data_IF_334470082626
#
_entry.id   IF_334470082626
#
_cell.length_a   1.000
_cell.length_b   1.000
_cell.length_c   1.000
_cell.angle_alpha   90.00
_cell.angle_beta   90.00
_cell.angle_gamma   90.00
#
_symmetry.space_group_name_H-M   'P 1'
#
loop_
_entity.id
_entity.type
_entity.pdbx_description
1 polymer ?
#
# COMPACT_ATOMS: atom_id res chain seq x y z
N UNK A 1 0.66 14.08 13.47
CA UNK A 1 1.55 13.64 14.47
C UNK A 1 1.98 12.30 13.99
N UNK A 2 3.27 11.97 13.35
CA UNK A 2 3.84 10.89 13.67
C UNK A 2 4.70 10.85 14.83
N UNK A 3 4.12 10.64 15.92
CA UNK A 3 4.59 10.43 17.91
C UNK A 3 4.94 8.90 17.57
N UNK A 4 5.99 8.72 17.42
CA UNK A 4 7.32 7.76 17.57
C UNK A 4 6.54 7.01 18.67
N UNK A 5 6.44 5.86 19.39
CA UNK A 5 5.93 5.46 20.61
C UNK A 5 6.87 3.90 20.63
N UNK A 6 6.45 2.92 21.80
CA UNK A 6 7.36 1.92 21.75
C UNK A 6 7.11 0.80 21.49
N UNK A 7 7.83 -0.23 20.98
CA UNK A 7 7.67 -1.60 20.15
C UNK A 7 5.74 -2.25 20.50
N UNK A 8 5.75 -2.21 21.48
CA UNK A 8 4.33 -2.42 21.83
C UNK A 8 3.19 -1.43 21.38
N UNK A 9 3.67 0.05 21.75
CA UNK A 9 2.39 0.64 21.16
C UNK A 9 2.38 0.91 19.19
N UNK A 10 3.66 0.50 18.80
CA UNK A 10 3.50 0.27 17.57
C UNK A 10 2.50 -1.07 17.32
N UNK A 11 3.08 -2.54 17.91
CA UNK A 11 1.95 -3.62 17.77
C UNK A 11 0.16 -3.18 17.67
N UNK A 12 0.08 -2.39 19.15
CA UNK A 12 -1.42 -2.41 18.94
C UNK A 12 -2.02 -1.28 18.14
N UNK A 13 -1.12 -0.61 17.82
CA UNK A 13 -2.13 0.23 16.23
C UNK A 13 -1.54 -0.31 14.96
N UNK A 14 -1.38 -1.63 15.08
CA UNK A 14 -1.57 -2.91 13.65
C UNK A 14 -3.06 -3.10 13.03
N UNK A 15 -2.97 -3.35 12.09
CA UNK A 15 -4.56 -3.40 12.06
C UNK A 15 -5.45 -5.12 12.45
N UNK A 16 -4.74 -5.96 12.57
CA UNK A 16 -4.76 -7.61 12.79
C UNK A 16 -3.48 -7.90 13.55
N UNK A 17 -3.95 -9.00 14.47
CA UNK A 17 -3.20 -9.84 15.28
C UNK A 17 -2.40 -10.34 14.08
N UNK A 18 -2.27 -10.92 13.32
CA UNK A 18 -1.30 -11.46 12.53
C UNK A 18 -0.22 -10.82 12.05
N UNK A 19 -0.87 -8.83 11.97
CA UNK A 19 1.05 -8.65 11.48
C UNK A 19 1.73 -7.62 12.49
N UNK A 20 1.39 -8.38 13.33
CA UNK A 20 1.50 -7.37 14.98
C UNK A 20 2.90 -8.20 16.28
N UNK A 21 3.44 -9.49 15.02
CA UNK A 21 4.27 -9.90 15.74
C UNK A 21 5.42 -9.20 15.43
N UNK A 22 6.52 -9.22 16.15
CA UNK A 22 8.06 -9.05 16.09
C UNK A 22 9.32 -9.97 16.08
N UNK A 23 9.83 -9.65 15.32
CA UNK A 23 10.78 -10.19 15.40
C UNK A 23 12.43 -10.11 15.78
N UNK A 24 13.32 -10.66 16.74
CA UNK A 24 14.32 -10.01 16.81
C UNK A 24 15.59 -10.86 16.07
N UNK A 25 16.13 -10.68 15.03
CA UNK A 25 17.44 -11.00 14.85
C UNK A 25 18.74 -10.98 15.29
N UNK A 26 18.71 -10.88 16.17
CA UNK A 26 20.13 -10.43 16.88
C UNK A 26 20.02 -11.74 18.18
N UNK A 27 18.81 -11.92 18.71
CA UNK A 27 18.72 -13.40 19.18
C UNK A 27 17.39 -14.33 18.77
N UNK A 28 16.76 -14.28 17.50
CA UNK A 28 16.07 -15.28 17.31
C UNK A 28 14.97 -14.98 17.86
N UNK A 29 14.84 -13.94 18.98
CA UNK A 29 13.06 -14.09 19.76
C UNK A 29 12.31 -13.62 19.04
N UNK A 30 10.82 -14.36 18.55
CA UNK A 30 10.04 -14.00 18.37
C UNK A 30 9.11 -12.61 19.76
N UNK A 31 8.62 -11.87 19.35
CA UNK A 31 7.85 -10.95 20.58
C UNK A 31 6.23 -11.10 19.72
N UNK A 32 5.41 -11.02 21.01
CA UNK A 32 3.85 -10.78 20.63
C UNK A 32 3.32 -10.50 22.37
N UNK A 33 2.86 -9.21 21.71
CA UNK A 33 1.99 -8.26 22.80
C UNK A 33 0.80 -8.31 22.57
N UNK A 34 0.14 -9.17 21.51
CA UNK A 34 -1.42 -9.20 20.99
C UNK A 34 -1.84 -10.76 21.39
N UNK A 35 -1.67 -11.35 21.44
CA UNK A 35 -1.94 -12.87 21.45
C UNK A 35 -2.17 -13.41 20.37
N UNK A 36 -1.31 -12.81 19.31
CA UNK A 36 -1.41 -13.18 17.40
C UNK A 36 -1.21 -14.75 17.50
N UNK A 37 -0.29 -15.51 18.23
CA UNK A 37 0.41 -17.04 18.03
C UNK A 37 -0.52 -17.56 18.16
N UNK A 38 -2.01 -17.16 18.79
CA UNK A 38 -3.05 -17.97 19.90
C UNK A 38 -4.23 -17.82 18.60
N UNK A 39 -3.89 -16.69 17.83
CA UNK A 39 -5.24 -16.45 16.59
C UNK A 39 -4.51 -17.37 15.46
N UNK A 40 -3.00 -17.64 15.45
CA UNK A 40 -1.60 -18.30 14.48
C UNK A 40 -2.56 -19.59 14.46
N UNK A 41 -2.78 -20.11 16.00
CA UNK A 41 -3.11 -21.58 15.93
C UNK A 41 -4.35 -21.98 15.77
N UNK A 42 -5.58 -21.04 15.59
CA UNK A 42 -6.80 -21.00 15.72
C UNK A 42 -7.39 -20.46 14.01
N UNK A 43 -6.11 -20.45 13.41
CA UNK A 43 -6.41 -19.84 11.99
C UNK A 43 -7.50 -18.78 12.20
N UNK A 44 -7.34 -17.93 12.56
CA UNK A 44 -8.11 -16.45 12.64
C UNK A 44 -7.70 -15.18 12.03
N UNK A 45 -8.70 -14.62 12.12
CA UNK A 45 -8.03 -12.62 11.80
C UNK A 45 -8.84 -12.01 12.71
N UNK A 46 -7.83 -11.77 13.69
CA UNK A 46 -8.95 -10.69 14.75
C UNK A 46 -8.14 -9.22 13.88
N UNK A 47 -9.13 -8.17 13.97
CA UNK A 47 -8.65 -6.88 14.14
C UNK A 47 -8.39 -6.78 15.61
N UNK A 48 -7.12 -5.93 15.55
CA UNK A 48 -6.69 -5.45 17.04
C UNK A 48 -7.25 -4.27 17.93
N UNK A 49 -7.95 -2.82 16.52
CA UNK A 49 -8.01 -1.86 16.74
C UNK A 49 -10.05 -2.28 16.58
N UNK A 50 -10.61 -1.54 17.76
CA UNK A 50 -12.51 -2.25 17.16
C UNK A 50 -13.05 -1.74 15.83
N UNK A 51 -13.97 -2.98 16.17
CA UNK A 51 -14.44 -2.81 14.86
C UNK A 51 -15.71 -1.75 14.55
N UNK A 52 -16.14 -0.90 15.38
CA UNK A 52 -16.49 0.30 15.13
C UNK A 52 -15.77 1.25 14.72
N UNK A 53 -14.29 1.28 14.49
CA UNK A 53 -13.44 2.53 14.65
C UNK A 53 -12.34 2.16 13.73
N UNK A 54 -12.21 0.99 13.58
CA UNK A 54 -10.65 0.15 12.17
C UNK A 54 -11.18 0.74 10.86
N UNK A 55 -12.16 0.69 10.71
CA UNK A 55 -12.72 1.06 8.88
C UNK A 55 -13.11 2.65 8.68
N UNK A 56 -13.50 3.51 9.90
CA UNK A 56 -13.85 4.58 9.95
C UNK A 56 -12.46 5.45 10.17
N UNK A 57 -11.50 4.94 10.51
CA UNK A 57 -9.99 5.44 10.89
C UNK A 57 -9.13 5.23 9.69
N UNK A 58 -9.30 4.02 8.93
CA UNK A 58 -8.66 3.50 7.83
C UNK A 58 -9.65 2.13 6.83
N UNK A 59 -10.27 2.77 6.02
CA UNK A 59 -11.47 1.83 5.26
C UNK A 59 -10.45 1.06 4.51
N UNK A 60 -9.30 0.98 4.18
CA UNK A 60 -8.38 0.23 3.07
C UNK A 60 -8.24 -1.52 3.96
N UNK A 61 -8.13 -1.08 5.40
CA UNK A 61 -8.04 -2.36 6.51
C UNK A 61 -9.21 -3.34 5.91
N UNK A 62 -10.18 -2.94 5.39
CA UNK A 62 -11.45 -3.88 4.30
C UNK A 62 -10.70 -4.48 3.51
N UNK A 63 -10.61 -3.97 2.16
CA UNK A 63 -9.52 -5.13 1.63
C UNK A 63 -8.32 -6.16 2.07
N UNK A 64 -7.54 -5.10 3.17
CA UNK A 64 -6.55 -6.08 3.85
C UNK A 64 -7.13 -7.01 4.15
N UNK A 65 -8.24 -7.43 4.86
CA UNK A 65 -8.71 -8.18 5.54
C UNK A 65 -9.07 -9.63 4.75
N UNK A 66 -9.89 -9.06 3.18
CA UNK A 66 -10.33 -10.06 2.40
C UNK A 66 -8.86 -10.48 1.89
N UNK A 67 -8.01 -9.77 1.33
CA UNK A 67 -7.04 -10.39 0.91
C UNK A 67 -6.23 -11.13 1.79
N UNK A 68 -5.88 -11.03 3.04
CA UNK A 68 -5.23 -11.85 4.25
C UNK A 68 -6.07 -13.03 4.42
N UNK A 69 -7.76 -13.25 4.35
CA UNK A 69 -8.11 -13.95 4.70
C UNK A 69 -8.38 -15.30 3.42
N UNK A 70 -8.20 -14.65 2.32
CA UNK A 70 -7.56 -15.58 0.50
C UNK A 70 -6.00 -16.05 0.90
N UNK A 71 -5.16 -15.54 0.60
CA UNK A 71 -3.57 -15.58 1.00
C UNK A 71 -3.26 -16.61 2.26
N UNK A 72 -4.18 -16.64 3.04
CA UNK A 72 -3.65 -17.22 4.40
C UNK A 72 -4.48 -18.47 4.69
N UNK A 73 -5.73 -18.41 3.74
CA UNK A 73 -6.75 -19.84 4.35
C UNK A 73 -7.26 -19.31 5.83
N UNK A 74 -6.97 -18.13 6.35
CA UNK A 74 -7.48 -17.89 8.05
C UNK A 74 -8.97 -17.66 7.77
N UNK A 75 -10.10 -17.88 8.41
CA UNK A 75 -11.08 -17.59 9.00
C UNK A 75 -11.22 -15.89 9.70
N UNK A 76 -11.93 -15.30 8.72
CA UNK A 76 -12.46 -14.04 9.22
C UNK A 76 -13.54 -13.97 10.04
N UNK A 77 -13.58 -13.26 11.77
CA UNK A 77 -15.30 -13.25 12.32
C UNK A 77 -16.38 -12.90 11.95
N UNK A 78 -17.39 -13.09 12.35
CA UNK A 78 -18.60 -13.22 11.76
C UNK A 78 -19.21 -11.67 11.98
N UNK A 79 -18.61 -11.02 13.40
CA UNK A 79 -18.71 -9.82 13.11
C UNK A 79 -17.51 -8.64 12.45
N UNK A 80 -16.81 -9.24 12.09
CA UNK A 80 -15.62 -8.25 11.00
C UNK A 80 -16.41 -8.75 9.67
N UNK A 81 -16.82 -9.48 9.44
CA UNK A 81 -17.32 -9.82 7.93
C UNK A 81 -18.75 -9.14 8.11
N UNK A 82 -19.46 -9.01 8.85
CA UNK A 82 -20.85 -8.00 9.22
C UNK A 82 -20.27 -6.52 9.14
N UNK A 83 -18.93 -5.81 9.97
CA UNK A 83 -18.81 -5.41 9.80
C UNK A 83 -17.65 -4.55 8.53
N UNK A 84 -17.54 -5.59 7.83
CA UNK A 84 -17.14 -4.81 6.25
C UNK A 84 -17.92 -4.76 5.02
N UNK A 85 -19.17 -5.70 5.26
CA UNK A 85 -19.97 -5.08 4.59
C UNK A 85 -21.13 -3.75 4.96
N UNK A 86 -20.86 -3.56 6.24
CA UNK A 86 -21.89 -2.39 6.85
C UNK A 86 -21.37 -1.23 6.23
N UNK A 87 -19.47 -1.00 6.21
CA UNK A 87 -18.89 -0.07 5.96
C UNK A 87 -18.65 -0.19 4.32
N UNK A 88 -18.71 -1.01 3.75
CA UNK A 88 -18.16 -0.84 2.24
C UNK A 88 -17.88 0.21 1.76
N UNK A 89 -19.25 1.19 1.47
CA UNK A 89 -18.93 2.36 1.13
C UNK A 89 -18.45 3.50 1.37
N UNK A 90 -17.23 3.28 2.55
CA UNK A 90 -16.51 4.06 3.01
C UNK A 90 -14.87 4.16 2.70
N UNK A 91 -14.76 2.83 1.83
CA UNK A 91 -13.63 2.60 0.87
C UNK A 91 -13.62 3.97 -0.63
N UNK A 92 -14.67 4.55 -0.10
CA UNK A 92 -14.67 5.73 -1.65
C UNK A 92 -14.04 6.95 -0.88
N UNK A 93 -14.01 7.19 0.14
CA UNK A 93 -12.96 7.91 0.88
C UNK A 93 -12.04 8.16 1.22
N UNK A 94 -11.29 6.87 0.76
CA UNK A 94 -9.60 6.54 0.72
C UNK A 94 -8.98 7.30 -0.76
N UNK A 95 -7.79 7.31 -0.60
CA UNK A 95 -6.95 7.77 -1.56
C UNK A 95 -6.82 7.26 -2.01
N UNK A 96 -6.77 7.34 -4.18
CA UNK A 96 -6.70 6.83 -4.58
C UNK A 96 -5.27 6.02 -5.14
N UNK A 97 -4.22 7.13 -4.54
CA UNK A 97 -3.36 6.00 -4.56
C UNK A 97 -3.23 4.85 -3.58
N UNK A 98 -3.77 4.94 -2.31
CA UNK A 98 -3.61 3.73 -1.59
C UNK A 98 -4.49 2.73 -1.96
N UNK A 99 -5.76 2.98 -2.50
CA UNK A 99 -6.47 1.83 -3.40
C UNK A 99 -5.70 1.01 -4.48
N UNK A 100 -4.74 2.02 -5.59
CA UNK A 100 -3.82 1.76 -6.46
C UNK A 100 -2.95 0.43 -6.05
N UNK A 101 -2.64 1.17 -4.64
CA UNK A 101 -1.34 0.15 -3.99
C UNK A 101 -2.34 -1.56 -3.94
N UNK A 102 -3.46 -1.05 -3.20
CA UNK A 102 -4.17 -2.58 -2.31
C UNK A 102 -4.46 -3.38 -3.67
N UNK A 103 -5.12 -2.69 -4.47
CA UNK A 103 -5.33 -3.43 -5.74
C UNK A 103 -3.81 -3.99 -6.84
N UNK A 104 -2.91 -3.56 -6.84
CA UNK A 104 -1.85 -3.55 -7.07
C UNK A 104 -1.12 -5.00 -6.15
N UNK A 105 -0.94 -4.82 -5.24
CA UNK A 105 -0.70 -6.37 -4.35
C UNK A 105 -1.73 -7.13 -3.99
N UNK A 106 -2.81 -7.03 -4.75
CA UNK A 106 -4.00 -8.33 -5.03
C UNK A 106 -3.48 -9.12 -6.59
N UNK A 107 -3.11 -8.05 -7.48
CA UNK A 107 -2.62 -8.66 -8.71
C UNK A 107 -1.62 -9.38 -8.29
N UNK A 108 -0.44 -8.52 -7.49
CA UNK A 108 0.75 -9.61 -7.60
C UNK A 108 0.70 -10.95 -6.39
N UNK A 109 -0.25 -10.99 -5.83
CA UNK A 109 -0.73 -12.07 -5.00
C UNK A 109 -0.47 -13.21 -5.33
N UNK A 110 -1.14 -13.78 -6.45
CA UNK A 110 -1.01 -15.26 -6.70
C UNK A 110 -2.70 -16.25 -6.41
N UNK A 111 -3.37 -14.71 -6.16
CA UNK A 111 -4.96 -15.71 -5.42
C UNK A 111 -5.54 -13.87 -6.27
N UNK A 112 -5.29 -13.37 -6.88
CA UNK A 112 -6.05 -12.27 -7.77
C UNK A 112 -7.68 -12.52 -7.99
N UNK A 113 -8.02 -13.54 -8.58
CA UNK A 113 -9.63 -13.98 -8.93
C UNK A 113 -10.31 -14.48 -7.62
N UNK A 114 -9.64 -14.72 -6.67
CA UNK A 114 -10.49 -15.32 -5.23
C UNK A 114 -10.99 -14.33 -4.77
N UNK A 115 -9.84 -13.04 -4.51
CA UNK A 115 -9.47 -11.63 -3.77
C UNK A 115 -10.64 -10.90 -4.61
N UNK A 116 -10.85 -10.97 -5.92
CA UNK A 116 -11.52 -9.81 -6.44
C UNK A 116 -13.05 -10.24 -6.43
N UNK A 117 -12.87 -11.62 -6.09
CA UNK A 117 -14.54 -12.40 -5.80
C UNK A 117 -14.85 -12.17 -4.62
N UNK A 118 -14.31 -11.95 -3.57
CA UNK A 118 -14.45 -11.93 -2.16
C UNK A 118 -14.67 -10.00 -1.91
N UNK A 119 -13.85 -9.09 -2.90
CA UNK A 119 -14.11 -7.57 -2.99
C UNK A 119 -15.90 -7.58 -3.84
N UNK A 120 -16.31 -8.77 -4.65
CA UNK A 120 -17.17 -7.92 -5.23
C UNK A 120 -18.54 -9.15 -3.98
N UNK A 121 -18.25 -10.30 -2.97
CA UNK A 121 -19.54 -10.74 -2.79
C UNK A 121 -19.44 -9.79 -1.26
N UNK A 122 -18.82 -8.93 -1.10
CA UNK A 122 -18.89 -8.24 0.00
C UNK A 122 -18.99 -6.52 -0.17
N UNK A 123 -19.37 -6.63 -1.41
CA UNK A 123 -19.66 -4.92 -1.65
C UNK A 123 -19.02 -3.65 -2.08
N UNK A 124 -17.77 -4.11 -1.79
CA UNK A 124 -16.66 -3.03 -2.11
C UNK A 124 -16.14 -3.11 -3.22
N UNK A 125 -15.70 -4.03 -3.85
CA UNK A 125 -15.89 -3.85 -5.57
C UNK A 125 -16.38 -2.90 -6.14
N UNK A 126 -17.27 -2.49 -6.37
CA UNK A 126 -18.10 -1.14 -6.87
C UNK A 126 -17.54 0.44 -6.45
N UNK A 127 -16.75 0.38 -5.09
CA UNK A 127 -16.82 1.39 -4.73
C UNK A 127 -14.78 1.31 -4.92
N UNK A 128 -14.07 -0.09 -4.87
CA UNK A 128 -12.76 0.37 -5.19
C UNK A 128 -12.55 0.72 -7.23
N UNK A 129 -13.61 0.14 -7.79
CA UNK A 129 -13.51 0.06 -9.38
C UNK A 129 -14.48 0.19 -9.89
N UNK A 130 -15.50 1.13 -10.08
CA UNK A 130 -16.84 1.28 -10.78
C UNK A 130 -17.12 0.53 -11.78
N UNK A 131 -16.10 0.83 -12.84
CA UNK A 131 -16.29 0.84 -14.21
C UNK A 131 -15.95 -1.29 -14.37
N UNK A 132 -14.90 -1.34 -13.72
CA UNK A 132 -14.25 -2.61 -14.00
C UNK A 132 -15.09 -3.84 -13.14
N UNK A 133 -16.10 -3.10 -11.87
CA UNK A 133 -16.72 -4.07 -11.05
C UNK A 133 -18.06 -4.50 -12.53
N UNK A 134 -18.49 -3.84 -12.76
CA UNK A 134 -19.67 -3.89 -14.03
C UNK A 134 -19.60 -5.45 -14.67
N UNK A 135 -18.19 -5.31 -15.31
CA UNK A 135 -17.63 -6.60 -15.88
C UNK A 135 -16.85 -7.81 -14.87
N UNK A 136 -17.10 -7.71 -14.14
CA UNK A 136 -16.43 -9.03 -13.13
C UNK A 136 -16.63 -9.71 -12.94
N UNK A 137 -18.06 -10.17 -13.66
CA UNK A 137 -18.64 -11.47 -13.94
C UNK A 137 -18.40 -12.42 -14.46
N UNK A 138 -17.80 -11.40 -16.32
CA UNK A 138 -17.66 -12.33 -17.03
C UNK A 138 -16.62 -13.54 -17.13
N UNK A 139 -17.16 -14.45 -17.54
CA UNK A 139 -15.88 -15.69 -17.49
C UNK A 139 -14.30 -15.53 -17.90
N UNK A 140 -14.42 -14.83 -18.71
CA UNK A 140 -12.62 -13.96 -19.56
C UNK A 140 -11.78 -13.26 -18.15
N UNK A 141 -12.74 -13.09 -17.86
CA UNK A 141 -12.16 -11.81 -16.36
C UNK A 141 -11.95 -13.20 -15.31
N UNK A 142 -12.10 -13.58 -14.87
CA UNK A 142 -12.00 -14.83 -14.13
C UNK A 142 -10.99 -15.83 -15.11
N UNK A 143 -11.00 -16.07 -15.64
CA UNK A 143 -9.96 -17.25 -16.24
C UNK A 143 -8.71 -16.44 -16.85
N UNK A 144 -8.68 -15.11 -16.98
CA UNK A 144 -7.59 -14.07 -17.03
C UNK A 144 -6.48 -13.70 -15.50
N UNK A 145 -7.55 -13.85 -14.64
CA UNK A 145 -6.86 -13.31 -13.73
C UNK A 145 -6.17 -15.13 -12.90
N UNK A 146 -7.00 -16.32 -12.84
CA UNK A 146 -6.39 -17.56 -12.76
C UNK A 146 -5.32 -17.57 -13.48
N UNK A 147 -5.21 -17.59 -14.81
CA UNK A 147 -3.84 -17.22 -15.57
C UNK A 147 -2.49 -16.30 -14.95
N UNK A 148 -2.64 -14.98 -14.67
CA UNK A 148 -2.02 -14.35 -13.65
C UNK A 148 -1.66 -15.13 -12.58
N UNK A 149 -2.52 -15.54 -12.35
CA UNK A 149 -2.31 -16.41 -10.73
C UNK A 149 -0.87 -17.69 -10.53
N UNK A 150 -1.65 -18.35 -11.79
CA UNK A 150 -0.31 -19.37 -11.81
C UNK A 150 0.61 -19.26 -12.45
N UNK A 151 0.57 -18.02 -13.39
CA UNK A 151 1.93 -17.57 -14.05
C UNK A 151 2.52 -17.14 -12.79
N UNK A 152 2.33 -16.21 -11.34
CA UNK A 152 2.64 -15.70 -10.14
C UNK A 152 3.06 -16.87 -9.44
N UNK A 153 2.52 -18.11 -9.12
CA UNK A 153 2.74 -19.08 -8.17
C UNK A 153 3.93 -19.52 -8.95
N UNK A 154 4.14 -20.09 -9.87
CA UNK A 154 5.34 -20.39 -11.15
C UNK A 154 6.50 -19.21 -10.33
N UNK A 155 6.31 -18.25 -10.94
CA UNK A 155 7.42 -17.54 -10.47
C UNK A 155 7.87 -17.12 -9.33
N UNK A 156 7.29 -16.91 -8.17
CA UNK A 156 7.78 -17.01 -7.24
C UNK A 156 8.38 -18.82 -6.52
N UNK A 157 8.25 -19.40 -7.05
CA UNK A 157 8.54 -20.83 -7.09
C UNK A 157 10.05 -20.54 -7.23
N UNK A 158 10.93 -19.96 -8.68
CA UNK A 158 11.78 -20.13 -9.03
C UNK A 158 12.57 -18.35 -8.22
N UNK A 159 12.17 -17.72 -7.54
CA UNK A 159 12.30 -16.43 -6.63
C UNK A 159 12.30 -15.53 -8.05
N UNK A 160 11.39 -15.39 -8.85
CA UNK A 160 11.08 -14.29 -10.21
C UNK A 160 10.01 -13.16 -9.22
N UNK A 161 9.61 -12.75 -10.09
CA UNK A 161 7.97 -11.85 -9.92
C UNK A 161 7.88 -11.33 -11.34
N UNK A 162 6.63 -11.35 -11.67
CA UNK A 162 5.57 -10.76 -12.69
C UNK A 162 5.66 -8.89 -12.84
N UNK A 163 5.76 -9.08 -13.84
CA UNK A 163 6.21 -7.44 -14.12
C UNK A 163 4.85 -6.62 -13.87
N UNK A 164 4.49 -5.54 -13.92
CA UNK A 164 3.52 -4.67 -13.44
C UNK A 164 2.42 -4.29 -14.87
N UNK A 165 3.28 -4.14 -15.63
CA UNK A 165 2.53 -3.64 -17.03
C UNK A 165 2.23 -5.22 -17.12
N UNK A 166 2.35 -6.36 -16.85
CA UNK A 166 1.96 -7.74 -17.56
C UNK A 166 0.81 -8.24 -16.29
N UNK A 167 1.38 -7.76 -14.85
CA UNK A 167 -0.18 -8.03 -14.18
C UNK A 167 -1.08 -7.10 -14.47
N UNK A 168 -1.02 -5.97 -15.13
CA UNK A 168 -1.93 -5.04 -16.00
C UNK A 168 -2.65 -5.23 -16.67
N UNK A 169 -1.79 -6.24 -18.10
CA UNK A 169 -2.35 -6.71 -19.08
C UNK A 169 -3.24 -7.87 -18.71
N UNK A 170 -3.06 -8.63 -18.02
CA UNK A 170 -4.35 -9.52 -17.22
C UNK A 170 -5.38 -9.04 -17.40
N UNK A 171 -5.54 -7.92 -16.46
CA UNK A 171 -6.09 -7.24 -15.55
C UNK A 171 -7.23 -6.37 -16.44
N UNK A 172 -6.63 -6.16 -17.93
CA UNK A 172 -7.16 -5.10 -18.98
C UNK A 172 -8.11 -5.80 -19.99
N UNK A 173 -6.98 -6.94 -20.65
CA UNK A 173 -7.17 -7.58 -21.51
C UNK A 173 -8.82 -7.95 -21.94
N UNK A 174 -9.14 -8.89 -20.94
CA UNK A 174 -10.80 -9.53 -21.07
C UNK A 174 -11.83 -8.18 -20.95
N UNK A 175 -11.50 -7.15 -21.04
CA UNK A 175 -12.34 -5.94 -21.12
C UNK A 175 -11.87 -4.80 -22.09
N UNK A 176 -11.34 -4.91 -23.22
CA UNK A 176 -10.60 -4.11 -24.09
C UNK A 176 -11.44 -4.47 -24.99
N UNK A 177 -12.50 -3.46 -26.34
CA UNK A 177 -13.24 -4.65 -26.73
C UNK A 177 -12.82 -3.27 -28.10
N UNK A 178 -12.25 -4.15 -29.30
CA UNK A 178 -11.72 -3.48 -30.65
C UNK A 178 -12.70 -3.78 -31.69
N UNK A 179 -13.35 -2.55 -32.43
CA UNK A 179 -14.27 -2.71 -33.52
C UNK A 179 -13.61 -2.58 -34.50
N UNK A 180 -13.80 -3.94 -35.31
CA UNK A 180 -12.87 -4.37 -36.77
C UNK A 180 -13.53 -3.54 -37.45
N UNK A 181 -14.06 -3.11 -37.52
CA UNK A 181 -15.13 -2.09 -39.10
C UNK A 181 -14.71 -0.77 -38.77
N UNK A 182 -14.24 -0.13 -38.21
CA UNK A 182 -13.31 0.98 -38.12
C UNK A 182 -11.90 0.92 -38.64
N UNK A 183 -11.84 1.86 -40.14
CA UNK A 183 -10.67 1.59 -40.37
C UNK A 183 -9.53 2.81 -39.39
N UNK A 184 -9.38 2.54 -37.98
CA UNK A 184 -8.25 3.19 -36.93
C UNK A 184 -6.74 2.82 -37.68
N UNK A 185 -5.55 3.75 -37.50
CA UNK A 185 -4.74 3.23 -37.86
C UNK A 185 -4.06 2.84 -35.94
N UNK A 186 -2.99 2.22 -36.00
CA UNK A 186 -2.39 1.76 -35.09
C UNK A 186 -1.77 2.15 -33.65
N UNK A 187 -1.79 3.94 -34.19
CA UNK A 187 -1.44 4.39 -33.19
C UNK A 187 -2.88 5.18 -32.25
N UNK A 188 -4.00 5.25 -33.46
CA UNK A 188 -4.91 5.61 -33.07
C UNK A 188 -5.85 4.64 -31.83
N UNK A 189 -5.98 3.42 -32.43
CA UNK A 189 -6.14 2.31 -32.06
C UNK A 189 -5.75 2.14 -30.71
N UNK A 190 -4.28 2.28 -29.88
CA UNK A 190 -3.40 2.48 -28.70
C UNK A 190 -4.09 3.94 -27.94
N UNK A 191 -4.19 4.63 -28.57
CA UNK A 191 -5.15 5.81 -27.55
C UNK A 191 -6.60 5.34 -27.55
N UNK A 192 -7.39 5.20 -27.85
CA UNK A 192 -8.24 4.30 -27.96
C UNK A 192 -8.52 3.07 -26.87
N UNK A 193 -7.84 2.24 -26.57
CA UNK A 193 -7.50 1.25 -25.80
C UNK A 193 -6.70 2.18 -24.65
N UNK A 194 -6.11 2.81 -24.50
CA UNK A 194 -5.49 3.77 -23.21
C UNK A 194 -6.55 4.66 -22.78
N UNK A 195 -7.08 5.10 -23.23
CA UNK A 195 -8.56 5.46 -23.31
C UNK A 195 -9.31 4.80 -22.07
N UNK A 196 -9.57 3.52 -22.58
CA UNK A 196 -11.08 2.62 -22.14
C UNK A 196 -9.81 2.05 -20.92
N UNK A 197 -8.75 1.94 -21.12
CA UNK A 197 -8.08 1.33 -19.76
C UNK A 197 -8.20 1.88 -18.69
N UNK A 198 -7.80 3.79 -18.93
CA UNK A 198 -8.14 4.70 -17.82
C UNK A 198 -9.25 4.53 -17.36
N UNK A 199 -10.23 4.45 -18.27
CA UNK A 199 -11.68 4.67 -17.86
C UNK A 199 -12.16 3.11 -16.91
N UNK A 200 -11.86 2.25 -17.48
CA UNK A 200 -11.85 0.53 -16.92
C UNK A 200 -11.90 0.83 -15.07
N UNK A 201 -10.18 1.27 -15.08
CA UNK A 201 -9.35 1.06 -13.62
C UNK A 201 -9.72 2.19 -13.16
N UNK A 202 -10.34 3.24 -13.23
CA UNK A 202 -10.81 4.82 -12.68
C UNK A 202 -11.23 4.35 -11.36
N UNK A 203 -10.74 4.63 -9.98
CA UNK A 203 -10.44 5.92 -9.61
C UNK A 203 -8.70 5.58 -9.62
N UNK A 204 -7.89 4.11 -9.89
CA UNK A 204 -6.75 3.72 -9.76
C UNK A 204 -6.03 4.86 -10.65
N UNK A 205 -4.28 4.87 -10.16
CA UNK A 205 -3.23 5.59 -10.54
C UNK A 205 -2.08 5.31 -11.01
N UNK A 206 -1.99 4.12 -11.77
CA UNK A 206 -0.63 3.88 -11.97
C UNK A 206 -0.30 4.29 -12.98
N UNK A 207 1.43 4.11 -12.91
CA UNK A 207 2.50 5.01 -13.55
C UNK A 207 1.82 4.83 -15.18
N UNK A 208 1.83 5.50 -15.79
CA UNK A 208 1.78 5.74 -17.06
C UNK A 208 1.93 4.73 -18.36
N UNK A 209 3.42 4.52 -17.88
CA UNK A 209 4.71 3.35 -18.44
C UNK A 209 4.04 2.04 -18.40
N UNK A 210 3.54 1.91 -17.53
CA UNK A 210 3.00 0.29 -16.78
C UNK A 210 1.78 0.34 -17.92
N UNK A 211 0.46 1.19 -17.76
CA UNK A 211 -0.57 1.15 -18.98
C UNK A 211 -0.14 1.39 -20.43
N UNK A 212 1.13 2.11 -20.85
CA UNK A 212 1.08 1.82 -22.29
C UNK A 212 1.77 0.51 -22.77
N UNK A 213 2.76 -0.07 -21.78
CA UNK A 213 2.84 -1.60 -21.73
C UNK A 213 1.84 -2.57 -22.07
N UNK A 214 1.07 -2.35 -21.16
CA UNK A 214 -0.21 -3.07 -20.73
C UNK A 214 -0.84 -3.26 -22.10
N UNK A 215 -1.03 -2.30 -22.61
CA UNK A 215 -2.07 -1.72 -23.78
C UNK A 215 -1.53 -2.36 -25.15
N UNK A 216 0.33 -1.83 -25.01
CA UNK A 216 0.43 -2.05 -26.54
C UNK A 216 0.97 -3.86 -26.14
N UNK A 217 0.81 -4.40 -25.27
CA UNK A 217 0.52 -5.87 -24.89
C UNK A 217 -0.69 -6.62 -25.41
N UNK A 218 -1.67 -5.42 -25.07
CA UNK A 218 -2.91 -6.20 -25.95
C UNK A 218 -3.25 -6.28 -27.26
N UNK A 219 -2.40 -4.57 -27.76
CA UNK A 219 -2.30 -4.80 -29.15
C UNK A 219 -1.50 -5.58 -29.92
N UNK A 220 -0.73 -6.40 -29.50
CA UNK A 220 0.02 -7.60 -29.95
C UNK A 220 -0.50 -8.86 -29.81
N UNK A 221 -1.08 -9.30 -28.85
CA UNK A 221 -2.04 -10.34 -28.80
C UNK A 221 -3.16 -10.33 -30.08
N UNK A 222 -3.39 -9.19 -30.28
CA UNK A 222 -4.58 -9.29 -31.83
C UNK A 222 -3.57 -8.98 -33.19
N UNK A 223 -2.04 -9.40 -32.91
CA UNK A 223 -1.52 -8.72 -33.92
C UNK A 223 -0.97 -7.26 -34.34
N UNK A 224 -1.71 -6.44 -34.26
CA UNK A 224 -1.28 -5.11 -33.78
C UNK A 224 -0.07 -4.66 -33.44
N UNK A 225 1.05 -4.47 -34.10
CA UNK A 225 2.15 -4.06 -34.18
C UNK A 225 2.49 -1.77 -34.16
N UNK A 226 2.96 -1.48 -33.27
CA UNK A 226 3.37 -0.61 -33.61
C UNK A 226 4.50 -0.29 -33.62
N UNK A 227 4.72 0.76 -34.60
CA UNK A 227 6.16 0.85 -35.36
C UNK A 227 6.52 2.47 -34.01
N UNK A 228 6.64 1.89 -33.17
CA UNK A 228 7.69 2.93 -31.84
C UNK A 228 8.45 4.12 -32.39
N UNK A 229 7.93 5.44 -32.67
CA UNK A 229 9.15 6.62 -32.58
C UNK A 229 10.04 6.63 -31.83
N UNK A 230 10.72 6.71 -32.05
CA UNK A 230 11.95 6.54 -30.94
C UNK A 230 12.85 7.86 -30.73
N UNK A 231 11.92 8.18 -29.61
CA UNK A 231 12.25 9.74 -28.45
C UNK A 231 11.29 9.40 -27.41
N UNK A 232 12.21 9.24 -26.25
CA UNK A 232 12.77 10.24 -25.79
C UNK A 232 13.79 9.20 -24.51
N UNK A 233 15.11 10.32 -25.16
CA UNK A 233 15.99 9.66 -23.90
C UNK A 233 16.09 9.11 -22.48
N UNK A 234 17.26 8.67 -22.00
CA UNK A 234 17.54 8.16 -20.50
C UNK A 234 16.76 9.83 -19.59
N UNK A 235 16.19 9.28 -18.27
CA UNK A 235 15.85 10.52 -17.60
C UNK A 235 17.13 10.84 -17.26
N UNK A 236 17.04 12.27 -17.49
CA UNK A 236 17.79 12.86 -17.43
C UNK A 236 18.14 13.46 -15.79
N UNK A 237 18.38 12.31 -14.72
CA UNK A 237 19.24 12.66 -13.70
C UNK A 237 19.06 14.29 -13.36
N UNK A 238 18.95 14.94 -12.61
CA UNK A 238 18.77 16.24 -12.39
C UNK A 238 20.51 16.89 -11.99
N UNK A 239 21.39 17.05 -12.87
CA UNK A 239 22.72 17.72 -12.32
C UNK A 239 22.32 18.52 -11.78
N UNK A 240 23.16 17.98 -10.75
CA UNK A 240 23.55 18.81 -8.95
C UNK A 240 24.41 20.11 -9.83
N UNK A 241 23.40 21.58 -9.31
CA UNK A 241 24.32 22.78 -9.68
C UNK A 241 25.60 22.54 -8.84
N UNK A 242 26.53 22.91 -9.40
CA UNK A 242 27.44 22.84 -8.70
C UNK A 242 27.64 24.69 -7.89
N UNK A 243 28.10 24.55 -6.71
CA UNK A 243 28.24 25.59 -5.50
C UNK A 243 29.11 27.45 -6.41
N UNK A 244 28.39 28.20 -6.73
CA UNK A 244 29.24 29.35 -7.25
C UNK A 244 29.01 29.86 -5.85
N UNK A 245 30.43 29.87 -5.18
CA UNK A 245 30.59 30.75 -4.11
C UNK A 245 32.10 31.74 -5.05
N UNK A 246 31.27 32.93 -4.67
CA UNK A 246 32.33 34.09 -4.60
C UNK A 246 33.16 34.30 -5.91
N UNK A 247 33.30 35.36 -6.59
CA UNK A 247 34.04 36.13 -7.29
C UNK A 247 34.13 37.46 -6.84
N UNK A 248 34.74 38.36 -6.25
CA UNK A 248 35.00 39.70 -6.28
C UNK A 248 35.17 40.06 -7.83
N UNK A 249 35.34 41.73 -7.55
CA UNK A 249 35.50 43.03 -6.98
C UNK A 249 34.26 44.31 -8.29
N UNK A 250 34.96 45.17 -8.09
CA UNK A 250 35.32 46.50 -7.30
C UNK A 250 34.43 47.83 -7.54
N UNK A 251 34.67 48.92 -7.03
CA UNK A 251 34.57 49.91 -6.89
C UNK A 251 32.97 50.27 -6.23
N UNK A 252 32.63 51.25 -5.40
CA UNK A 252 32.87 52.42 -4.62
C UNK A 252 32.86 52.31 -3.09
N UNK A 253 32.79 53.20 -2.33
CA UNK A 253 32.98 54.70 -1.97
C UNK A 253 33.65 55.07 -0.56
N UNK A 254 33.88 56.06 0.09
CA UNK A 254 34.50 56.81 1.18
C UNK A 254 33.49 56.69 2.25
N UNK A 255 34.04 56.39 3.61
CA UNK A 255 34.17 57.21 4.73
C UNK A 255 33.89 56.18 6.50
N UNK A 256 35.39 56.16 6.88
CA UNK A 256 35.97 56.54 8.11
C UNK A 256 35.12 55.70 9.47
N UNK A 257 35.71 55.66 10.56
CA UNK A 257 35.55 55.29 11.87
C UNK A 257 34.96 54.34 12.81
N UNK A 258 35.71 54.16 13.47
CA UNK A 258 36.11 52.50 14.77
C UNK A 258 36.39 53.15 15.75
N UNK A 259 35.89 52.75 17.42
CA UNK A 259 35.61 51.55 17.42
C UNK A 259 34.51 51.21 18.59
N UNK A 260 34.44 50.06 18.97
CA UNK A 260 34.34 49.32 20.26
C UNK A 260 32.92 49.14 20.81
N UNK A 261 32.59 48.04 21.55
CA UNK A 261 32.66 47.74 22.92
C UNK A 261 32.80 46.10 23.27
N UNK A 262 33.29 45.55 24.16
CA UNK A 262 33.55 44.34 25.05
C UNK A 262 31.98 43.83 25.94
N UNK A 263 31.75 42.47 25.61
CA UNK A 263 30.70 41.79 26.68
C UNK A 263 31.23 40.32 26.88
N UNK A 264 31.93 39.84 27.63
CA UNK A 264 32.81 38.95 28.29
C UNK A 264 31.97 37.94 29.65
N UNK A 265 31.46 36.34 29.34
CA UNK A 265 31.45 35.70 30.42
C UNK A 265 30.12 35.46 30.51
N UNK A 266 29.94 34.22 31.20
CA UNK A 266 30.21 33.07 32.18
C UNK A 266 29.72 31.95 32.05
N UNK A 267 30.25 30.45 32.22
CA UNK A 267 30.21 29.00 31.88
C UNK A 267 29.83 29.13 33.87
N UNK A 268 29.15 28.14 33.66
CA UNK A 268 28.67 27.33 35.12
C UNK A 268 27.29 25.92 34.43
N UNK A 269 28.20 24.77 34.24
CA UNK A 269 28.26 23.48 34.75
C UNK A 269 27.61 23.09 35.89
N UNK A 270 26.88 21.51 35.47
CA UNK A 270 25.94 20.65 36.15
C UNK A 270 26.95 20.56 37.39
N UNK A 271 26.00 19.84 38.65
CA UNK A 271 26.46 18.45 38.82
C UNK A 271 24.59 17.03 38.97
N UNK A 272 24.99 16.13 38.55
CA UNK A 272 24.14 14.73 39.54
C UNK A 272 23.09 15.08 40.36
N UNK A 273 22.41 13.85 40.37
CA UNK A 273 21.93 12.63 39.81
C UNK A 273 21.53 11.55 40.58
N UNK A 274 20.58 11.00 40.02
CA UNK A 274 19.75 9.86 40.47
C UNK A 274 18.22 9.45 41.52
N UNK A 275 17.50 9.02 41.20
CA UNK A 275 16.79 8.34 42.13
C UNK A 275 15.87 6.96 41.15
N UNK A 276 16.20 5.63 41.18
CA UNK A 276 15.66 4.31 40.73
C UNK A 276 13.95 4.27 41.90
N UNK A 277 13.22 4.10 41.57
CA UNK A 277 11.98 3.18 42.19
C UNK A 277 11.52 2.15 41.18
N UNK A 278 11.36 0.85 41.72
CA UNK A 278 10.18 -0.16 41.15
C UNK A 278 10.73 -1.32 43.03
N UNK A 279 9.78 -2.24 43.10
CA UNK A 279 8.27 -1.88 43.70
C UNK A 279 7.82 -2.60 44.72
N UNK A 280 6.61 -2.61 45.49
CA UNK A 280 6.41 -3.48 46.48
C UNK A 280 5.28 -3.89 46.14
N UNK A 281 5.07 -4.92 46.87
CA UNK A 281 3.56 -5.88 47.33
C UNK A 281 4.63 -7.05 47.83
N UNK A 282 3.93 -8.02 48.74
CA UNK A 282 1.94 -7.65 48.82
C UNK A 282 2.46 -7.07 50.94
N UNK A 283 0.97 -7.49 51.37
CA UNK A 283 0.44 -7.37 52.75
C UNK A 283 -0.86 -8.45 52.30
N UNK A 284 -1.07 -9.61 52.89
CA UNK A 284 -2.55 -10.79 53.13
C UNK A 284 -2.83 -10.23 54.20
N UNK A 285 -3.72 -10.81 54.52
CA UNK A 285 -5.19 -10.85 55.70
C UNK A 285 -6.31 -8.86 55.51
N UNK A 286 -7.39 -10.14 56.07
CA UNK A 286 -7.70 -11.43 56.37
C UNK A 286 -9.20 -11.08 56.69
N UNK A 287 -10.48 -12.10 56.30
CA UNK A 287 -11.73 -11.66 57.07
C UNK A 287 -12.64 -10.82 57.23
N UNK A 288 -13.87 -10.68 57.29
CA UNK A 288 -14.41 -11.57 56.84
C UNK A 288 -16.55 -10.96 56.58
N UNK A 289 -17.89 -11.57 56.25
CA UNK A 289 -19.06 -11.58 56.68
C UNK A 289 -19.64 -10.73 55.40
N UNK A 290 -20.69 -11.80 54.90
CA UNK A 290 -22.06 -11.42 55.33
C UNK A 290 -23.10 -10.78 54.03
N UNK A 291 -23.49 -11.20 53.06
CA UNK A 291 -25.04 -11.42 52.38
C UNK A 291 -24.77 -10.80 50.87
#
# INVERSE_FOLDING_TARGET
>A
NNLFGTIEQDAKRRDFSINSLYYNPANGHLIDFNDALSDFHKRQIRSLIPLSYTFSEDPVRMIRALKYQVTTGFKLKYDVKKAIRKNAAMIGTCSTSRLTEEVSKILASGSSCEIFEKLRKYGLLAFILPCWAQYASIGAVSDSLKALDSKIREAVKEGRSIAKEEQIYAFIKPLLVFDSSQDMTPDELFHEAFRQTKILISPMTPPNYELEKAVDMVLQDIGIKRTRARKSAEARAPKKKPNTMGRKSAANEELSVVPAKKHKKRRKKNPKSGKIILPQEPKTLAEEHDL
#
